data_IF_412906569200
#
_entry.id   IF_412906569200
#
_cell.length_a   1.000
_cell.length_b   1.000
_cell.length_c   1.000
_cell.angle_alpha   90.00
_cell.angle_beta   90.00
_cell.angle_gamma   90.00
#
_symmetry.space_group_name_H-M   'P 1'
#
loop_
_entity.id
_entity.type
_entity.pdbx_description
1 polymer ?
#
# COMPACT_ATOMS: atom_id res chain seq x y z
N UNK A 1 -72.75 -37.11 -32.95
CA UNK A 1 -71.64 -36.19 -32.13
C UNK A 1 -70.46 -36.35 -32.37
N UNK A 2 -69.89 -35.46 -32.85
CA UNK A 2 -68.16 -36.08 -32.72
C UNK A 2 -67.55 -35.29 -31.97
N UNK A 3 -66.99 -35.43 -30.30
CA UNK A 3 -66.46 -34.61 -29.84
C UNK A 3 -64.75 -34.21 -30.15
N UNK A 4 -64.18 -32.90 -30.48
CA UNK A 4 -63.39 -32.80 -30.57
C UNK A 4 -62.44 -32.12 -29.38
N UNK A 5 -61.89 -33.01 -29.06
CA UNK A 5 -60.55 -32.64 -27.74
C UNK A 5 -59.53 -31.51 -28.25
N UNK A 6 -59.06 -30.42 -27.96
CA UNK A 6 -58.14 -29.63 -28.33
C UNK A 6 -56.78 -29.89 -27.42
N UNK A 7 -55.80 -30.01 -27.72
CA UNK A 7 -54.50 -29.93 -27.28
C UNK A 7 -54.69 -29.16 -26.26
N UNK A 8 -54.04 -29.46 -25.00
CA UNK A 8 -53.75 -28.41 -23.70
C UNK A 8 -51.53 -28.37 -24.26
N UNK A 9 -51.57 -27.35 -24.54
CA UNK A 9 -49.87 -26.69 -24.70
C UNK A 9 -49.77 -26.19 -23.65
N UNK A 10 -48.94 -27.26 -22.52
CA UNK A 10 -47.87 -26.56 -21.28
C UNK A 10 -47.22 -25.70 -21.79
N UNK A 11 -46.64 -24.07 -21.95
CA UNK A 11 -45.68 -23.68 -21.37
C UNK A 11 -44.94 -23.34 -20.47
N UNK A 12 -44.22 -24.36 -20.02
CA UNK A 12 -42.70 -24.61 -19.49
C UNK A 12 -42.00 -23.19 -19.37
N UNK A 13 -42.03 -22.05 -18.51
CA UNK A 13 -41.83 -20.81 -18.22
C UNK A 13 -40.35 -21.20 -17.84
N UNK A 14 -39.09 -21.33 -17.97
CA UNK A 14 -37.56 -21.63 -17.11
C UNK A 14 -37.34 -19.97 -16.96
N UNK A 15 -37.69 -19.87 -15.96
CA UNK A 15 -37.12 -18.71 -15.19
C UNK A 15 -35.72 -18.80 -14.96
N UNK A 16 -34.93 -18.21 -15.52
CA UNK A 16 -33.22 -17.97 -15.57
C UNK A 16 -33.32 -17.05 -14.08
N UNK A 17 -32.72 -17.06 -13.21
CA UNK A 17 -32.14 -16.62 -11.84
C UNK A 17 -30.84 -16.24 -12.50
N UNK A 18 -30.57 -15.26 -12.47
CA UNK A 18 -29.32 -14.54 -12.56
C UNK A 18 -28.66 -14.50 -11.25
N UNK A 19 -27.85 -15.29 -11.08
CA UNK A 19 -26.92 -14.76 -9.90
C UNK A 19 -26.10 -13.96 -10.03
N UNK A 20 -26.24 -12.31 -9.55
CA UNK A 20 -25.61 -11.59 -9.40
C UNK A 20 -24.91 -12.03 -8.34
N UNK A 21 -23.56 -12.26 -8.37
CA UNK A 21 -22.01 -12.60 -7.82
C UNK A 21 -22.07 -11.06 -7.00
N UNK A 22 -22.17 -10.45 -5.60
CA UNK A 22 -21.33 -9.20 -5.66
C UNK A 22 -20.43 -9.74 -5.32
N UNK A 23 -19.48 -9.18 -6.59
CA UNK A 23 -18.21 -9.21 -6.05
C UNK A 23 -17.61 -7.84 -4.80
N UNK A 24 -16.77 -9.03 -4.08
CA UNK A 24 -16.03 -7.63 -3.29
C UNK A 24 -15.82 -6.33 -3.67
N UNK A 25 -16.27 -5.60 -2.64
CA UNK A 25 -15.96 -3.97 -2.41
C UNK A 25 -14.29 -4.04 -2.43
N UNK A 26 -14.06 -2.43 -2.96
CA UNK A 26 -12.96 -2.07 -2.23
C UNK A 26 -12.38 -2.12 -0.63
N UNK A 27 -11.06 -2.56 -0.57
CA UNK A 27 -10.88 -2.70 0.75
C UNK A 27 -10.24 -1.16 1.19
N UNK A 28 -10.53 -0.43 1.81
CA UNK A 28 -9.76 0.92 2.51
C UNK A 28 -9.10 0.67 3.08
N UNK A 29 -8.00 0.68 3.33
CA UNK A 29 -6.67 0.12 4.69
C UNK A 29 -6.62 1.97 5.29
N UNK A 30 -6.88 2.89 4.69
CA UNK A 30 -6.66 4.57 5.14
C UNK A 30 -7.25 5.59 4.23
N UNK A 31 -7.95 6.12 4.87
CA UNK A 31 -8.76 7.47 4.29
C UNK A 31 -8.06 8.91 5.28
N UNK A 32 -7.86 8.68 6.42
CA UNK A 32 -7.52 9.77 7.49
C UNK A 32 -8.77 10.22 7.89
N UNK A 33 -9.70 10.14 7.65
CA UNK A 33 -11.31 10.80 7.69
C UNK A 33 -11.43 10.49 9.48
N UNK A 34 -10.81 9.64 9.65
CA UNK A 34 -11.72 9.32 10.97
C UNK A 34 -10.72 10.63 12.28
N UNK A 35 -9.28 10.82 11.97
CA UNK A 35 -8.83 11.84 12.76
C UNK A 35 -8.68 13.10 12.96
N UNK A 36 -8.87 14.21 13.93
CA UNK A 36 -8.98 15.60 13.80
C UNK A 36 -7.55 15.86 13.43
N UNK A 37 -7.63 16.66 12.39
CA UNK A 37 -6.81 17.34 12.11
C UNK A 37 -6.03 18.17 13.12
N UNK A 38 -4.70 18.32 13.04
CA UNK A 38 -3.68 18.62 14.48
C UNK A 38 -3.07 17.22 14.85
N UNK A 39 -3.95 16.23 14.71
CA UNK A 39 -3.65 14.71 15.41
C UNK A 39 -2.38 14.59 15.80
N UNK A 40 -1.19 14.53 16.18
CA UNK A 40 0.19 14.20 15.94
C UNK A 40 0.57 13.05 16.38
N UNK A 41 1.69 12.40 16.54
CA UNK A 41 2.37 11.05 16.67
C UNK A 41 1.02 9.60 15.95
N UNK A 42 1.16 8.65 16.09
CA UNK A 42 0.73 7.56 15.74
C UNK A 42 -1.18 7.62 15.31
N UNK A 43 -1.64 7.62 14.63
CA UNK A 43 -2.95 7.57 14.56
C UNK A 43 -3.90 6.71 14.89
N UNK A 44 -4.48 6.44 15.74
CA UNK A 44 -5.49 5.48 15.98
C UNK A 44 -5.15 3.67 15.92
N UNK A 45 -5.19 2.75 14.89
CA UNK A 45 -5.12 1.91 14.61
C UNK A 45 -3.91 1.26 14.65
N UNK A 46 -2.75 2.24 14.07
CA UNK A 46 -1.42 1.97 13.80
C UNK A 46 -0.65 2.26 14.86
N UNK A 47 0.64 1.31 14.40
CA UNK A 47 1.73 0.42 15.46
C UNK A 47 2.98 1.45 15.27
N UNK A 48 3.72 1.63 16.00
CA UNK A 48 4.99 1.84 15.78
C UNK A 48 5.58 0.85 15.85
N UNK A 49 6.67 0.38 14.22
CA UNK A 49 7.93 -0.48 14.37
C UNK A 49 8.96 -0.04 15.25
N UNK A 50 9.71 -0.86 15.92
CA UNK A 50 10.70 -0.95 16.29
C UNK A 50 11.97 -0.20 15.45
N UNK A 51 11.41 0.18 14.32
CA UNK A 51 12.88 0.16 13.49
C UNK A 51 12.65 2.18 13.37
N UNK A 52 13.77 2.35 13.94
CA UNK A 52 13.65 4.21 14.44
C UNK A 52 13.50 4.67 15.83
N UNK A 53 13.54 6.03 16.04
CA UNK A 53 13.36 6.31 17.03
C UNK A 53 12.06 7.13 17.36
N UNK A 54 11.53 6.84 16.73
CA UNK A 54 9.76 6.94 17.32
C UNK A 54 9.07 7.66 16.59
N UNK A 55 7.65 7.74 16.82
CA UNK A 55 6.63 8.68 15.91
C UNK A 55 6.67 10.11 15.84
N UNK A 56 7.60 10.33 16.36
CA UNK A 56 7.01 12.48 16.89
C UNK A 56 7.01 13.27 15.43
N UNK A 57 7.17 12.47 14.28
CA UNK A 57 7.30 13.00 12.56
C UNK A 57 5.90 12.72 11.95
N UNK A 58 5.08 12.22 12.52
CA UNK A 58 3.34 12.13 11.78
C UNK A 58 2.28 13.06 12.52
N UNK A 59 1.67 13.71 11.57
CA UNK A 59 0.65 14.55 11.75
C UNK A 59 -0.33 14.24 10.55
N UNK A 60 -1.67 14.40 11.43
CA UNK A 60 -2.64 14.57 10.42
C UNK A 60 -2.92 16.41 10.19
N UNK A 61 -2.62 16.60 8.40
CA UNK A 61 -3.18 17.76 8.02
C UNK A 61 -3.97 17.85 7.05
N UNK A 62 -4.54 18.36 6.90
CA UNK A 62 -5.52 19.25 5.52
C UNK A 62 -4.39 19.65 4.50
N UNK A 63 -5.23 19.09 3.05
CA UNK A 63 -4.00 19.33 2.09
C UNK A 63 -5.10 19.86 0.68
N UNK A 64 -5.04 20.54 -0.34
CA UNK A 64 -6.29 20.09 -1.16
C UNK A 64 -7.56 19.89 -0.54
N UNK A 65 -7.90 20.28 0.00
CA UNK A 65 -9.37 19.81 1.30
C UNK A 65 -9.30 18.33 1.27
N UNK A 66 -8.12 17.54 1.78
CA UNK A 66 -8.06 16.28 1.72
C UNK A 66 -7.56 15.85 3.06
N UNK A 67 -7.80 15.15 3.94
CA UNK A 67 -7.23 14.67 5.16
C UNK A 67 -5.80 13.46 4.91
N UNK A 68 -4.41 14.04 5.11
CA UNK A 68 -3.94 13.36 4.81
C UNK A 68 -2.92 13.24 5.96
N UNK A 69 -2.02 12.18 5.87
CA UNK A 69 -0.91 11.74 7.25
C UNK A 69 0.33 12.40 6.36
N UNK A 70 0.81 13.54 6.92
CA UNK A 70 2.26 14.47 6.88
C UNK A 70 3.55 13.67 7.80
N UNK A 71 4.39 13.65 6.91
CA UNK A 71 5.79 13.08 7.34
C UNK A 71 7.05 13.96 7.18
N UNK A 72 7.63 13.88 8.57
CA UNK A 72 8.99 14.46 8.61
C UNK A 72 9.57 13.92 9.26
N UNK A 73 11.02 13.74 8.85
CA UNK A 73 12.17 13.28 9.39
C UNK A 73 13.45 13.86 9.60
N UNK A 74 14.58 14.01 10.13
CA UNK A 74 15.65 14.64 10.35
C UNK A 74 16.29 13.74 10.85
N UNK A 75 17.45 13.30 9.95
CA UNK A 75 18.41 12.18 10.42
C UNK A 75 17.90 10.88 11.40
N UNK A 76 16.55 10.82 11.39
CA UNK A 76 15.96 9.95 11.81
C UNK A 76 15.15 8.52 11.07
N UNK A 77 14.56 7.75 11.41
CA UNK A 77 13.48 6.75 10.81
C UNK A 77 12.63 6.39 11.38
N UNK A 78 11.31 6.37 10.80
CA UNK A 78 10.11 6.50 11.62
C UNK A 78 8.96 5.36 10.55
N UNK A 79 8.57 4.42 11.29
CA UNK A 79 7.77 3.42 10.73
C UNK A 79 6.36 3.22 11.72
N UNK A 80 5.18 3.65 10.52
CA UNK A 80 4.30 2.63 11.28
C UNK A 80 3.32 1.53 10.18
N UNK A 81 3.03 0.93 11.20
CA UNK A 81 2.30 -0.54 10.77
C UNK A 81 1.01 -0.88 10.95
N UNK A 82 -0.16 -1.00 10.49
CA UNK A 82 -1.62 -1.10 10.16
C UNK A 82 -1.48 -2.96 10.29
N UNK A 83 -1.99 -3.45 11.17
CA UNK A 83 -2.95 -5.01 10.89
C UNK A 83 -3.81 -5.38 9.95
N UNK A 84 -3.74 -5.88 8.99
CA UNK A 84 -4.52 -6.35 7.85
C UNK A 84 -5.27 -7.65 8.17
N UNK A 85 -4.73 -8.58 9.26
CA UNK A 85 -5.49 -9.51 9.84
C UNK A 85 -6.84 -9.41 10.28
N UNK A 86 -7.91 -10.53 9.87
CA UNK A 86 -8.82 -10.56 10.78
C UNK A 86 -9.92 -9.09 10.23
N UNK A 87 -9.15 -8.32 9.46
CA UNK A 87 -10.20 -7.50 8.75
C UNK A 87 -11.34 -7.80 7.89
N UNK A 88 -11.83 -8.79 8.54
CA UNK A 88 -13.35 -8.88 7.42
C UNK A 88 -13.26 -9.82 6.26
N UNK A 89 -13.57 -8.50 5.40
CA UNK A 89 -13.38 -9.00 3.83
C UNK A 89 -12.88 -8.95 2.99
N UNK A 90 -11.40 -8.60 3.51
CA UNK A 90 -10.42 -8.44 2.67
C UNK A 90 -9.68 -9.81 1.93
N UNK A 91 -9.85 -9.90 0.48
CA UNK A 91 -9.21 -10.81 -0.25
C UNK A 91 -8.73 -10.43 -1.42
N UNK A 92 -6.74 -10.43 -1.34
CA UNK A 92 -6.10 -9.85 -2.14
C UNK A 92 -6.42 -10.64 -4.05
N UNK A 93 -6.73 -11.89 -4.19
CA UNK A 93 -6.95 -12.42 -4.91
C UNK A 93 -7.77 -11.60 -5.79
N UNK A 94 -9.27 -11.03 -5.28
CA UNK A 94 -10.25 -10.06 -5.62
C UNK A 94 -9.61 -8.61 -5.84
N UNK A 95 -8.99 -7.91 -4.89
CA UNK A 95 -8.51 -6.69 -5.06
C UNK A 95 -7.31 -6.42 -5.12
N UNK A 96 -6.45 -7.08 -5.91
CA UNK A 96 -4.65 -7.23 -6.41
C UNK A 96 -4.42 -5.78 -6.56
N UNK A 97 -5.21 -4.97 -6.42
CA UNK A 97 -4.34 -3.43 -6.66
C UNK A 97 -4.79 -2.60 -5.62
N UNK A 98 -3.18 -2.55 -5.58
CA UNK A 98 -2.98 -1.14 -4.17
C UNK A 98 -2.69 -0.19 -5.04
N UNK A 99 -3.81 0.82 -4.59
CA UNK A 99 -3.74 2.17 -5.18
C UNK A 99 -3.50 3.40 -3.78
N UNK A 100 -2.62 4.27 -4.11
CA UNK A 100 -2.56 5.14 -2.29
C UNK A 100 -1.62 6.48 -3.71
N UNK A 101 -2.01 7.56 -2.76
CA UNK A 101 -1.46 8.86 -3.02
C UNK A 101 -0.01 9.25 -2.15
N UNK A 102 0.53 9.87 -2.70
CA UNK A 102 1.97 10.45 -1.81
C UNK A 102 1.88 11.93 -3.24
N UNK A 103 2.82 12.56 -2.12
CA UNK A 103 3.44 14.23 -2.51
C UNK A 103 4.92 14.10 -1.57
N UNK A 104 5.81 13.88 -2.13
CA UNK A 104 7.17 14.25 -1.70
C UNK A 104 7.66 15.83 -1.77
N UNK A 105 8.37 16.51 -0.98
CA UNK A 105 8.57 17.74 -0.53
C UNK A 105 10.12 17.95 -0.40
N UNK A 106 10.61 17.17 0.10
CA UNK A 106 12.30 16.94 0.60
C UNK A 106 12.71 15.47 0.46
N UNK A 107 14.24 15.44 -0.57
CA UNK A 107 14.20 14.19 -0.64
C UNK A 107 15.39 14.37 0.21
N UNK A 108 16.03 12.67 1.01
CA UNK A 108 17.41 12.47 1.88
C UNK A 108 18.65 13.03 0.65
N UNK A 109 19.61 13.55 1.66
CA UNK A 109 20.32 13.77 0.05
C UNK A 109 21.38 12.48 0.70
N UNK A 110 21.18 12.31 -1.29
CA UNK A 110 21.68 10.93 -1.87
C UNK A 110 21.27 10.00 -1.17
N UNK A 111 20.46 9.71 -1.03
CA UNK A 111 19.23 8.72 -0.29
C UNK A 111 19.43 7.51 -1.46
N UNK A 112 19.18 6.40 -1.61
CA UNK A 112 19.64 5.38 -2.60
C UNK A 112 19.31 4.26 -1.38
N UNK A 113 18.39 3.20 -1.67
CA UNK A 113 17.79 1.96 -1.10
C UNK A 113 18.53 1.11 -1.26
N UNK A 114 18.98 1.48 -2.28
CA UNK A 114 19.92 -0.26 -2.89
C UNK A 114 21.38 -0.66 -2.28
N UNK A 115 21.68 0.79 -1.67
CA UNK A 115 23.25 1.22 -0.78
C UNK A 115 22.99 0.51 0.86
N UNK A 116 23.48 -0.02 1.21
CA UNK A 116 23.09 0.05 2.29
C UNK A 116 23.83 1.75 3.83
N UNK A 117 24.39 2.01 3.35
CA UNK A 117 25.55 3.53 3.45
C UNK A 117 24.15 4.83 3.36
N UNK A 118 23.36 4.24 2.49
CA UNK A 118 22.46 5.46 2.12
C UNK A 118 20.82 5.26 1.54
N UNK A 119 20.63 3.79 2.25
CA UNK A 119 19.06 3.23 2.66
C UNK A 119 18.05 4.46 3.24
N UNK A 120 17.85 5.44 2.65
CA UNK A 120 16.98 6.62 2.74
C UNK A 120 15.96 6.85 1.96
N UNK A 121 14.69 7.50 1.86
CA UNK A 121 13.72 7.26 1.19
C UNK A 121 12.73 8.16 2.03
N UNK A 122 12.27 9.36 1.24
CA UNK A 122 11.24 10.22 1.01
C UNK A 122 9.75 9.84 1.99
N UNK A 123 9.19 8.57 0.98
CA UNK A 123 8.32 8.00 1.41
C UNK A 123 8.34 6.43 0.85
N UNK A 124 7.76 5.87 1.82
CA UNK A 124 7.96 4.45 1.87
C UNK A 124 6.40 3.25 1.91
N UNK A 125 6.23 2.90 1.49
CA UNK A 125 4.55 1.90 1.36
C UNK A 125 4.80 0.68 1.53
N UNK A 126 4.71 -0.36 2.23
CA UNK A 126 5.74 -1.50 2.49
C UNK A 126 4.05 -2.18 2.32
N UNK A 127 4.65 -3.50 1.96
CA UNK A 127 2.99 -4.87 1.71
C UNK A 127 3.65 -5.82 2.47
N UNK A 128 3.26 -6.07 3.65
CA UNK A 128 4.07 -7.22 4.47
C UNK A 128 3.33 -8.66 4.70
N UNK A 129 4.21 -9.91 4.45
CA UNK A 129 3.90 -11.15 4.68
C UNK A 129 4.54 -11.40 6.02
N UNK A 130 4.18 -11.19 7.48
CA UNK A 130 4.95 -11.60 8.66
C UNK A 130 5.43 -13.24 8.89
N UNK A 131 6.21 -14.08 8.55
CA UNK A 131 6.36 -15.25 8.89
C UNK A 131 7.26 -15.84 9.94
N UNK A 132 6.94 -16.53 11.09
CA UNK A 132 7.71 -16.32 11.99
C UNK A 132 9.24 -17.51 11.63
N UNK A 133 10.47 -17.15 12.19
CA UNK A 133 10.35 -15.98 12.95
C UNK A 133 10.79 -14.95 11.93
N UNK A 134 10.06 -13.62 12.60
CA UNK A 134 9.75 -12.63 11.29
C UNK A 134 10.85 -11.49 10.73
N UNK A 135 12.16 -11.93 11.40
CA UNK A 135 13.35 -10.99 11.21
C UNK A 135 14.05 -11.65 9.94
N UNK A 136 13.44 -13.45 9.43
CA UNK A 136 14.26 -13.93 8.88
C UNK A 136 13.51 -14.79 7.82
N UNK A 137 12.41 -15.09 7.79
CA UNK A 137 11.17 -15.43 6.87
C UNK A 137 10.17 -14.80 6.53
N UNK A 138 10.12 -13.51 6.61
CA UNK A 138 9.07 -12.62 6.22
C UNK A 138 9.25 -11.79 4.84
N UNK A 139 8.06 -11.95 4.23
CA UNK A 139 8.55 -11.42 2.88
C UNK A 139 7.75 -9.80 2.54
N UNK A 140 8.55 -8.96 2.03
CA UNK A 140 8.19 -7.51 2.42
C UNK A 140 8.24 -6.52 1.21
N UNK A 141 7.51 -5.97 0.36
CA UNK A 141 7.68 -5.30 -0.77
C UNK A 141 7.20 -3.53 -0.21
N UNK A 142 8.45 -3.01 -0.46
CA UNK A 142 8.62 -1.71 -0.18
C UNK A 142 8.70 -1.12 -1.86
N UNK A 143 7.49 -0.46 -1.90
CA UNK A 143 7.30 0.71 -3.10
C UNK A 143 7.70 1.91 -2.36
N UNK A 144 8.60 2.73 -3.36
CA UNK A 144 9.41 3.95 -2.75
C UNK A 144 9.58 5.01 -3.74
N UNK A 145 9.74 6.10 -2.75
CA UNK A 145 10.17 7.07 -3.74
C UNK A 145 11.91 7.34 -3.36
N UNK A 146 12.62 7.22 -4.14
CA UNK A 146 14.08 7.13 -3.62
C UNK A 146 14.59 8.75 -4.11
N UNK A 147 16.27 9.30 -3.94
CA UNK A 147 16.53 10.49 -4.42
C UNK A 147 17.53 10.00 -5.84
N UNK A 148 18.18 8.70 -5.81
CA UNK A 148 19.04 8.50 -7.11
C UNK A 148 19.09 7.13 -7.60
N UNK A 149 18.40 5.84 -6.83
CA UNK A 149 18.23 5.25 -8.01
C UNK A 149 17.51 4.98 -8.73
N UNK A 150 18.01 4.25 -9.88
CA UNK A 150 16.70 4.78 -10.81
C UNK A 150 15.22 4.26 -11.08
N UNK A 151 14.42 4.93 -11.61
CA UNK A 151 12.29 4.31 -11.53
C UNK A 151 12.74 2.97 -12.31
N UNK A 152 12.16 2.25 -11.51
CA UNK A 152 11.84 0.29 -12.31
C UNK A 152 12.68 -0.28 -11.46
N UNK A 153 13.82 0.04 -10.56
CA UNK A 153 14.78 -0.89 -10.05
C UNK A 153 14.13 -1.37 -8.73
N UNK A 154 14.41 -3.10 -8.99
CA UNK A 154 14.23 -3.81 -7.92
C UNK A 154 15.28 -4.38 -7.40
N UNK A 155 15.34 -3.82 -6.01
CA UNK A 155 16.37 -4.49 -5.03
C UNK A 155 16.59 -4.95 -3.75
N UNK A 156 16.81 -5.43 -3.46
CA UNK A 156 16.74 -6.20 -1.74
C UNK A 156 17.58 -5.43 -0.75
N UNK A 157 17.19 -5.05 0.13
CA UNK A 157 17.35 -4.49 0.99
C UNK A 157 19.02 -4.91 1.49
N UNK A 158 20.06 -4.21 1.78
CA UNK A 158 21.33 -4.55 2.58
C UNK A 158 21.32 -4.18 3.71
N UNK A 159 20.24 -3.97 4.42
CA UNK A 159 20.01 -3.52 5.86
C UNK A 159 19.44 -5.03 6.48
N UNK A 160 18.26 -5.43 5.65
CA UNK A 160 17.01 -5.94 6.10
C UNK A 160 17.14 -7.02 4.82
N UNK A 161 17.22 -8.28 5.33
CA UNK A 161 17.30 -9.52 4.19
C UNK A 161 15.49 -9.76 3.86
N UNK A 162 14.46 -9.37 4.56
CA UNK A 162 13.22 -9.69 4.67
C UNK A 162 12.67 -8.49 3.31
N UNK A 163 13.00 -7.97 3.26
CA UNK A 163 12.71 -6.30 2.23
C UNK A 163 13.41 -6.14 1.08
N UNK A 164 12.36 -6.16 -0.32
CA UNK A 164 12.62 -5.66 -1.33
C UNK A 164 11.79 -5.00 -1.88
N UNK A 165 12.42 -3.77 -2.69
CA UNK A 165 12.06 -2.21 -2.27
C UNK A 165 11.94 -2.56 -4.64
N UNK A 166 10.92 -1.48 -4.31
CA UNK A 166 10.68 -1.29 -5.59
C UNK A 166 10.47 0.41 -6.03
N UNK A 167 11.19 0.50 -7.06
CA UNK A 167 11.52 2.30 -6.92
C UNK A 167 10.78 2.90 -7.95
N UNK A 168 9.56 3.26 -7.31
CA UNK A 168 8.59 3.68 -8.64
C UNK A 168 8.75 5.75 -8.87
N UNK A 169 9.24 6.39 -7.93
CA UNK A 169 9.61 7.45 -8.11
C UNK A 169 11.42 7.76 -7.66
N UNK A 170 12.19 8.35 -8.60
CA UNK A 170 13.15 9.03 -8.03
C UNK A 170 13.26 10.27 -8.51
N UNK A 171 14.21 10.74 -7.56
CA UNK A 171 14.58 12.55 -7.95
C UNK A 171 13.87 13.73 -7.67
N UNK A 172 14.13 14.88 -7.58
CA UNK A 172 13.45 16.08 -7.64
C UNK A 172 12.06 16.51 -8.70
N UNK A 173 12.49 15.71 -9.56
CA UNK A 173 11.21 16.44 -10.90
C UNK A 173 9.70 16.41 -10.57
N UNK A 174 9.49 15.85 -9.72
CA UNK A 174 7.97 15.63 -9.64
C UNK A 174 7.63 16.12 -8.01
N UNK A 175 8.76 16.87 -7.28
CA UNK A 175 8.13 17.44 -5.81
C UNK A 175 6.89 18.44 -6.24
N UNK A 176 6.42 18.29 -4.27
CA UNK A 176 5.44 18.72 -4.15
C UNK A 176 3.83 18.29 -5.11
N UNK A 177 4.29 17.70 -5.98
CA UNK A 177 3.02 17.24 -6.48
C UNK A 177 2.13 15.63 -5.89
N UNK A 178 1.35 15.52 -5.97
CA UNK A 178 0.01 15.02 -6.04
C UNK A 178 0.43 13.87 -7.36
N UNK A 179 1.04 12.62 -6.07
CA UNK A 179 1.00 11.27 -7.53
C UNK A 179 0.04 9.97 -6.66
N UNK A 180 -0.68 9.52 -8.17
CA UNK A 180 -1.74 8.49 -7.44
C UNK A 180 -0.62 7.18 -7.94
N UNK A 181 -0.28 6.11 -7.25
CA UNK A 181 0.36 4.90 -7.49
C UNK A 181 -0.92 4.06 -7.90
N UNK A 182 -0.46 2.64 -8.59
CA UNK A 182 -1.49 1.81 -8.56
C UNK A 182 -0.47 0.64 -9.02
N UNK A 183 -0.47 -0.06 -8.29
CA UNK A 183 0.70 -1.58 -7.89
C UNK A 183 0.03 -2.96 -8.08
N UNK A 184 -0.11 -4.01 -8.89
CA UNK A 184 -0.77 -5.16 -8.73
C UNK A 184 0.04 -5.78 -8.06
N UNK A 185 -0.21 -5.67 -6.79
CA UNK A 185 0.86 -6.81 -5.63
C UNK A 185 0.91 -8.12 -5.75
N UNK A 186 -0.11 -8.78 -6.27
CA UNK A 186 -0.01 -9.95 -6.84
C UNK A 186 0.94 -10.20 -7.95
N UNK A 187 0.91 -9.43 -9.02
CA UNK A 187 2.27 -9.51 -10.04
C UNK A 187 2.94 -8.86 -9.35
N UNK A 188 3.62 -7.99 -8.96
CA UNK A 188 5.16 -7.92 -8.28
C UNK A 188 5.22 -8.90 -7.20
N UNK A 189 4.54 -9.47 -6.34
CA UNK A 189 5.44 -10.18 -5.69
C UNK A 189 5.58 -11.60 -6.55
N UNK A 190 4.47 -12.19 -7.37
CA UNK A 190 5.31 -13.18 -8.36
C UNK A 190 6.04 -12.77 -9.04
N UNK A 191 6.57 -11.60 -9.47
CA UNK A 191 7.67 -11.32 -10.31
C UNK A 191 8.76 -11.36 -8.98
N UNK A 192 8.96 -10.87 -7.72
CA UNK A 192 10.11 -10.84 -7.09
C UNK A 192 10.45 -12.44 -6.28
N UNK A 193 9.20 -13.31 -6.13
CA UNK A 193 9.72 -14.16 -5.18
C UNK A 193 9.12 -15.81 -6.11
N UNK A 194 8.68 -15.79 -7.18
CA UNK A 194 8.02 -16.67 -7.36
C UNK A 194 7.17 -17.23 -7.89
N UNK A 195 6.10 -17.05 -6.37
CA UNK A 195 5.42 -17.76 -6.02
C UNK A 195 3.97 -16.64 -6.30
N UNK A 196 2.78 -16.88 -5.79
CA UNK A 196 1.48 -16.19 -5.74
C UNK A 196 1.13 -15.73 -3.88
N UNK A 197 1.08 -14.92 -3.84
CA UNK A 197 1.01 -14.64 -2.08
C UNK A 197 -0.87 -14.89 -1.53
N UNK A 198 -0.58 -15.14 -0.59
CA UNK A 198 -2.20 -15.59 0.23
C UNK A 198 -1.79 -13.69 0.32
N UNK A 199 -3.46 -13.48 1.29
CA UNK A 199 -3.29 -11.89 2.28
C UNK A 199 -2.20 -11.12 2.83
N UNK A 200 -1.78 -10.06 2.74
CA UNK A 200 -0.94 -9.42 3.35
C UNK A 200 -1.38 -9.34 4.86
N UNK A 201 -0.36 -9.42 5.89
CA UNK A 201 -0.40 -9.45 7.16
C UNK A 201 -0.77 -7.93 7.59
N UNK A 202 -0.16 -7.14 6.87
CA UNK A 202 0.27 -5.70 7.51
C UNK A 202 0.33 -4.87 6.31
N UNK A 203 0.33 -3.31 6.24
CA UNK A 203 1.01 -2.44 5.59
C UNK A 203 1.60 -1.24 6.24
N UNK A 204 2.80 -1.22 6.26
CA UNK A 204 3.04 -0.09 7.11
C UNK A 204 3.94 1.35 5.70
N UNK A 205 4.14 2.37 6.43
CA UNK A 205 4.63 3.41 5.72
C UNK A 205 5.68 4.18 7.02
N UNK A 206 6.44 4.49 6.43
CA UNK A 206 7.77 5.20 6.71
C UNK A 206 8.24 6.12 5.45
N UNK A 207 9.12 7.24 6.81
CA UNK A 207 10.32 8.11 6.08
C UNK A 207 11.77 7.46 6.94
N UNK A 208 12.76 7.90 6.00
CA UNK A 208 13.77 7.40 6.58
C UNK A 208 14.62 8.59 5.70
N UNK A 209 15.62 9.02 7.10
CA UNK A 209 17.16 10.16 6.44
C UNK A 209 17.97 9.97 7.61
N UNK A 210 18.42 8.74 8.08
CA UNK A 210 19.21 8.71 9.35
C UNK A 210 21.04 8.31 8.96
N UNK A 211 20.80 7.56 7.72
CA UNK A 211 21.96 7.03 7.26
C UNK A 211 22.55 8.26 6.26
N UNK A 212 22.06 9.26 5.92
CA UNK A 212 22.27 10.13 5.09
C UNK A 212 22.35 11.38 6.05
N UNK A 213 22.00 11.12 7.32
CA UNK A 213 22.34 12.48 7.94
C UNK A 213 21.65 13.72 7.51
N UNK A 214 20.42 13.61 7.26
CA UNK A 214 19.88 14.78 6.20
C UNK A 214 18.56 14.51 6.45
N UNK A 215 17.22 15.37 5.93
CA UNK A 215 15.88 15.37 6.39
C UNK A 215 15.12 14.57 4.72
N UNK A 216 14.12 14.24 5.12
CA UNK A 216 12.98 14.23 4.53
C UNK A 216 11.29 14.61 4.52
N UNK A 217 10.87 14.92 3.90
CA UNK A 217 9.07 15.43 4.31
C UNK A 217 8.52 15.04 3.08
N UNK A 218 7.51 14.30 3.55
CA UNK A 218 6.01 13.91 2.75
C UNK A 218 4.86 13.83 3.01
N UNK A 219 3.85 13.70 2.00
CA UNK A 219 2.39 13.14 2.67
C UNK A 219 2.23 12.28 2.37
N UNK A 220 1.02 11.24 2.52
CA UNK A 220 0.49 9.98 2.41
C UNK A 220 -1.01 10.47 2.63
N UNK A 221 -1.41 10.04 1.13
CA UNK A 221 -3.28 10.09 1.57
C UNK A 221 -3.91 8.73 1.34
N UNK A 222 -4.86 8.87 0.76
CA UNK A 222 -5.75 7.50 0.97
C UNK A 222 -5.17 6.67 0.09
N UNK A 223 -5.42 4.72 1.09
CA UNK A 223 -4.92 3.92 0.66
C UNK A 223 -5.86 2.59 0.30
N UNK A 224 -6.18 1.91 -0.63
CA UNK A 224 -7.16 1.54 -1.02
C UNK A 224 -6.58 0.07 -1.84
N UNK A 225 -7.23 -1.43 -1.56
CA UNK A 225 -6.88 -2.13 -1.95
C UNK A 225 -8.39 -2.49 -2.94
N UNK A 226 -8.16 -2.20 -4.36
CA UNK A 226 -8.91 -2.80 -5.56
C UNK A 226 -9.42 -3.71 -6.27
N UNK A 227 -10.02 -3.78 -7.29
CA UNK A 227 -9.87 -4.60 -8.42
C UNK A 227 -9.19 -4.37 -9.50
N UNK A 228 -8.57 -4.81 -10.48
CA UNK A 228 -8.18 -4.72 -11.57
C UNK A 228 -9.08 -3.56 -12.57
N UNK A 229 -8.76 -2.42 -13.49
CA UNK A 229 -9.41 -2.15 -14.05
C UNK A 229 -10.10 -2.71 -14.99
N UNK A 230 -11.53 -2.86 -15.63
CA UNK A 230 -12.31 -3.90 -16.88
C UNK A 230 -11.08 -3.21 -17.56
N UNK A 231 -10.56 -3.57 -18.80
CA UNK A 231 -10.11 -3.13 -20.14
C UNK A 231 -11.39 -2.82 -21.18
#
# INVERSE_FOLDING_TARGET
MKSTRAPLVIVVAVAFTAVVTAGSADYVVEDWRSYPIGTRGIPGDWKAQNWGRGANDFEIVADNGQRVLHLKSKGDSSTISRDLRGQGQFNLRETPVLEWSWKVITLPTGGNACQKSTDDEAAQVYVAWLRFPETVRSLIIGYIWDSTAPVGTICKSQKTGTVTYIVLRSGGGELGKWITERRNVVEDFRKIYGEVPDNPTALSLSIDSDDTASSAESFIGRIVFTRPSRE
#
